data_IF_063443617496
#
_entry.id   IF_063443617496
#
_cell.length_a   1.000
_cell.length_b   1.000
_cell.length_c   1.000
_cell.angle_alpha   90.00
_cell.angle_beta   90.00
_cell.angle_gamma   90.00
#
_symmetry.space_group_name_H-M   'P 1'
#
loop_
_entity.id
_entity.type
_entity.pdbx_description
1 polymer ?
#
# COMPACT_ATOMS: atom_id res chain seq x y z
N UNK A 1 -20.10 -13.40 -7.12
CA UNK A 1 -20.79 -12.08 -6.43
C UNK A 1 -19.56 -11.07 -6.92
N UNK A 2 -19.62 -10.15 -7.78
CA UNK A 2 -18.77 -9.03 -7.87
C UNK A 2 -18.03 -8.89 -6.52
N UNK A 3 -16.95 -8.73 -7.20
CA UNK A 3 -15.48 -8.47 -5.82
C UNK A 3 -15.45 -6.69 -5.73
N UNK A 4 -16.33 -5.88 -5.11
CA UNK A 4 -16.54 -4.64 -4.87
C UNK A 4 -15.06 -4.17 -4.38
N UNK A 5 -14.32 -3.06 -4.30
CA UNK A 5 -13.22 -2.60 -3.99
C UNK A 5 -14.16 -1.03 -3.69
N UNK A 6 -13.29 -0.93 -2.48
CA UNK A 6 -13.76 0.67 -1.60
C UNK A 6 -12.50 1.53 -2.11
N UNK A 7 -12.91 3.08 -2.01
CA UNK A 7 -11.51 3.89 -1.95
C UNK A 7 -12.10 5.05 -0.58
N UNK A 8 -11.03 5.01 0.50
CA UNK A 8 -11.40 5.80 1.59
C UNK A 8 -11.11 7.40 0.52
N UNK A 9 -12.10 8.23 0.89
CA UNK A 9 -12.40 9.64 0.04
C UNK A 9 -11.22 10.32 0.48
N UNK A 10 -10.84 10.05 1.94
CA UNK A 10 -9.96 10.91 3.00
C UNK A 10 -8.42 11.22 2.14
N UNK A 11 -8.39 9.58 1.76
CA UNK A 11 -6.86 8.94 0.89
C UNK A 11 -6.59 9.72 -0.20
N UNK A 12 -7.83 9.90 -1.00
CA UNK A 12 -7.62 10.38 -2.63
C UNK A 12 -7.95 11.61 -3.09
N UNK A 13 -8.66 12.43 -2.14
CA UNK A 13 -8.97 14.00 -1.84
C UNK A 13 -7.58 14.33 -1.29
N UNK A 14 -6.75 13.23 -0.68
CA UNK A 14 -5.43 14.32 -0.35
C UNK A 14 -4.59 15.21 -0.69
N UNK A 15 -3.96 15.86 -0.14
CA UNK A 15 -3.23 16.89 -0.93
C UNK A 15 -1.60 15.94 -1.58
N UNK A 16 -1.68 15.23 -0.52
CA UNK A 16 -0.13 14.03 -1.25
C UNK A 16 -0.89 12.87 -2.29
N UNK A 17 -1.83 12.88 -2.50
CA UNK A 17 -2.18 11.97 -3.54
C UNK A 17 -2.73 12.79 -4.62
N UNK A 18 -3.25 14.21 -4.49
CA UNK A 18 -3.37 14.53 -5.72
C UNK A 18 -2.26 15.37 -6.00
N UNK A 19 -1.44 15.42 -5.48
CA UNK A 19 0.27 16.08 -6.19
C UNK A 19 1.06 14.45 -6.37
N UNK A 20 0.57 13.51 -6.66
CA UNK A 20 0.80 12.43 -7.76
C UNK A 20 0.86 12.37 -9.04
N UNK A 21 1.58 12.74 -10.11
CA UNK A 21 1.04 12.62 -11.29
C UNK A 21 -0.18 11.65 -11.84
N UNK A 22 -0.82 11.85 -12.27
CA UNK A 22 -2.19 11.10 -12.99
C UNK A 22 -1.96 9.96 -13.19
N UNK A 23 -0.57 9.42 -14.00
CA UNK A 23 -0.94 8.34 -13.92
C UNK A 23 -0.46 7.26 -12.81
N UNK A 24 0.46 8.24 -12.19
CA UNK A 24 0.74 7.02 -10.54
C UNK A 24 -0.67 7.18 -9.98
N UNK A 25 -1.32 8.20 -9.84
CA UNK A 25 -2.82 7.81 -9.22
C UNK A 25 -3.75 7.13 -9.98
N UNK A 26 -3.97 6.59 -11.16
CA UNK A 26 -4.47 6.07 -11.92
C UNK A 26 -3.93 4.31 -11.86
N UNK A 27 -2.34 4.28 -11.87
CA UNK A 27 -1.91 2.97 -11.48
C UNK A 27 -1.79 2.64 -10.06
N UNK A 28 -2.00 3.43 -8.91
CA UNK A 28 -2.03 2.62 -7.99
C UNK A 28 -3.75 2.20 -7.68
N UNK A 29 -4.89 3.23 -8.43
CA UNK A 29 -6.44 2.50 -8.45
C UNK A 29 -6.22 0.95 -8.76
N UNK A 30 -5.85 1.08 -9.90
CA UNK A 30 -5.60 -0.40 -10.74
C UNK A 30 -4.98 -1.53 -9.92
N UNK A 31 -3.64 -1.18 -9.12
CA UNK A 31 -3.12 -2.09 -8.31
C UNK A 31 -4.50 -2.59 -7.08
N UNK A 32 -4.75 -1.63 -6.26
CA UNK A 32 -6.60 -1.34 -5.64
C UNK A 32 -7.95 -2.56 -6.08
N UNK A 33 -7.84 -2.18 -7.26
CA UNK A 33 -8.66 -3.38 -8.03
C UNK A 33 -7.89 -4.62 -7.87
N UNK A 34 -7.05 -5.37 -8.40
CA UNK A 34 -6.50 -6.53 -8.58
C UNK A 34 -6.08 -7.14 -7.67
N UNK A 35 -5.55 -6.07 -5.86
CA UNK A 35 -5.13 -6.43 -4.65
C UNK A 35 -6.37 -7.22 -4.25
N UNK A 36 -5.75 -8.59 -3.12
CA UNK A 36 -6.68 -9.89 -2.95
C UNK A 36 -7.17 -8.93 -1.03
N UNK A 37 -8.18 -9.84 -0.52
CA UNK A 37 -8.57 -9.12 0.71
C UNK A 37 -7.76 -8.51 2.10
N UNK A 38 -6.62 -9.02 1.43
CA UNK A 38 -5.29 -8.34 2.69
C UNK A 38 -4.44 -7.42 1.84
N UNK A 39 -4.97 -6.98 0.48
CA UNK A 39 -4.11 -5.98 0.27
C UNK A 39 -2.86 -6.38 -1.17
N UNK A 40 -2.40 -7.88 -1.28
CA UNK A 40 -1.57 -7.81 -2.31
C UNK A 40 -1.88 -8.24 -3.57
N UNK A 41 -1.01 -8.12 -4.07
CA UNK A 41 -1.13 -7.74 -5.72
C UNK A 41 0.16 -8.74 -6.36
N UNK A 42 0.46 -9.35 -7.04
CA UNK A 42 1.07 -10.46 -6.96
C UNK A 42 1.71 -9.75 -8.85
N UNK A 43 1.11 -9.15 -9.48
CA UNK A 43 1.15 -9.17 -11.03
C UNK A 43 1.11 -7.69 -11.01
N UNK A 44 1.92 -6.28 -9.83
CA UNK A 44 1.65 -5.28 -10.48
C UNK A 44 2.62 -4.33 -11.45
N UNK A 45 3.60 -5.09 -11.68
CA UNK A 45 4.78 -4.82 -12.91
C UNK A 45 3.40 -5.23 -14.24
N UNK A 46 2.61 -6.12 -14.20
CA UNK A 46 1.87 -6.37 -15.42
C UNK A 46 0.91 -5.14 -15.07
N UNK A 47 0.00 -4.77 -14.51
CA UNK A 47 -0.63 -3.77 -14.16
C UNK A 47 -0.03 -2.73 -15.10
N UNK A 48 0.89 -2.22 -14.62
CA UNK A 48 1.72 -1.22 -14.77
C UNK A 48 1.81 -0.93 -16.49
N UNK A 49 2.09 -2.00 -17.01
CA UNK A 49 2.46 -1.91 -18.07
C UNK A 49 1.27 -1.97 -19.03
N UNK A 50 -0.13 -2.34 -18.67
CA UNK A 50 -1.19 -2.75 -19.32
C UNK A 50 -1.71 -1.15 -19.05
N UNK A 51 -2.01 -0.52 -17.90
CA UNK A 51 -2.42 0.89 -18.02
C UNK A 51 -1.07 2.10 -18.49
N UNK A 52 -0.10 1.61 -19.15
CA UNK A 52 0.60 2.24 -19.50
C UNK A 52 1.34 3.39 -18.41
N UNK A 53 1.47 3.25 -17.33
CA UNK A 53 2.36 3.44 -16.42
C UNK A 53 3.58 3.77 -16.49
N UNK A 54 4.42 4.90 -16.19
CA UNK A 54 5.96 4.89 -16.31
C UNK A 54 7.02 4.07 -14.97
N UNK A 55 7.75 3.39 -15.44
CA UNK A 55 8.59 3.12 -13.98
C UNK A 55 8.57 4.02 -13.11
N UNK A 56 8.96 5.60 -13.46
CA UNK A 56 8.91 6.41 -12.41
C UNK A 56 7.49 6.46 -11.58
N UNK A 57 6.51 6.64 -12.33
CA UNK A 57 5.17 6.61 -11.49
C UNK A 57 5.38 5.24 -10.49
N UNK A 58 5.44 3.85 -10.89
CA UNK A 58 5.55 3.09 -10.13
C UNK A 58 6.57 3.26 -9.09
N UNK A 59 7.82 3.50 -9.26
CA UNK A 59 8.63 4.02 -8.13
C UNK A 59 8.23 5.19 -7.50
N UNK A 60 7.57 5.96 -8.03
CA UNK A 60 7.00 7.13 -7.00
C UNK A 60 5.40 6.84 -6.00
N UNK A 61 5.03 5.59 -6.06
CA UNK A 61 4.73 4.71 -5.30
C UNK A 61 4.85 4.38 -4.23
N UNK A 62 5.84 3.50 -4.34
CA UNK A 62 6.78 3.00 -3.18
C UNK A 62 7.55 4.64 -2.66
N UNK A 63 8.02 5.35 -2.81
CA UNK A 63 8.83 6.14 -2.41
C UNK A 63 7.74 7.44 -1.36
N UNK A 64 6.84 7.51 -2.09
CA UNK A 64 5.72 7.96 -1.21
C UNK A 64 4.95 7.17 -0.30
N UNK A 65 5.05 5.74 -0.13
CA UNK A 65 4.81 4.84 0.64
C UNK A 65 3.02 4.23 0.34
N UNK A 66 2.48 4.36 -0.76
CA UNK A 66 1.61 3.49 -0.67
C UNK A 66 1.53 2.35 -1.21
N UNK A 67 2.69 1.75 -2.00
CA UNK A 67 2.66 0.53 -2.05
C UNK A 67 3.70 -0.20 -1.26
N UNK A 68 4.06 -1.13 -0.78
CA UNK A 68 5.13 -1.57 -0.01
C UNK A 68 5.98 -3.53 -0.61
N UNK A 69 7.17 -3.25 -1.11
CA UNK A 69 7.86 -4.03 -1.45
C UNK A 69 7.85 -5.48 -0.94
N UNK A 70 7.14 -6.46 -1.38
CA UNK A 70 7.52 -7.78 -0.77
C UNK A 70 8.62 -8.41 -1.44
N UNK A 71 8.84 -10.14 -1.58
CA UNK A 71 9.62 -10.41 -1.61
C UNK A 71 9.32 -11.17 -3.31
N UNK A 72 10.15 -11.58 -4.17
CA UNK A 72 9.76 -11.87 -5.72
C UNK A 72 8.78 -11.36 -6.23
N UNK A 73 8.88 -9.85 -6.12
CA UNK A 73 8.03 -9.10 -6.87
C UNK A 73 6.12 -8.69 -6.40
N UNK A 74 5.79 -9.55 -5.59
CA UNK A 74 5.00 -9.13 -4.83
C UNK A 74 4.80 -7.65 -3.98
N UNK A 75 3.52 -7.06 -4.14
CA UNK A 75 3.25 -5.72 -3.29
C UNK A 75 2.01 -6.11 -2.72
N UNK A 76 2.14 -5.15 -1.24
CA UNK A 76 0.98 -5.00 -0.71
C UNK A 76 0.55 -3.20 -0.84
N UNK A 77 -0.44 -2.91 -0.53
CA UNK A 77 -0.78 -1.59 -0.47
C UNK A 77 -0.84 -1.13 1.00
N UNK A 78 -0.54 -0.52 1.32
CA UNK A 78 -0.07 -0.16 2.62
C UNK A 78 -0.95 0.67 3.47
N UNK A 79 -2.29 1.11 2.76
CA UNK A 79 -3.47 1.79 3.18
C UNK A 79 -4.78 1.02 3.13
N UNK A 80 -4.36 -0.08 2.61
CA UNK A 80 -5.68 -1.40 1.92
C UNK A 80 -6.97 -1.34 3.21
N UNK A 81 -6.41 -1.37 4.65
CA UNK A 81 -7.46 -1.23 5.67
C UNK A 81 -7.92 0.01 5.91
N UNK A 82 -7.35 1.17 5.33
CA UNK A 82 -8.20 2.39 5.53
C UNK A 82 -9.31 2.20 4.24
N UNK A 83 -8.96 1.72 3.38
CA UNK A 83 -9.85 1.83 1.72
C UNK A 83 -10.94 0.99 2.58
N UNK A 84 -10.60 -0.51 2.07
CA UNK A 84 -11.23 -1.65 2.31
C UNK A 84 -11.79 -2.67 3.84
N UNK A 85 -12.41 -2.47 4.56
CA UNK A 85 -13.17 -3.21 5.25
C UNK A 85 -14.23 -4.45 4.98
N UNK A 86 -13.28 -6.05 5.23
CA UNK A 86 -14.28 -6.79 4.86
C UNK A 86 -15.09 -7.76 6.08
N UNK A 87 -15.96 -7.93 5.73
CA UNK A 87 -16.87 -8.64 6.96
C UNK A 87 -16.56 -10.33 7.11
N UNK A 88 -16.05 -10.72 8.14
CA UNK A 88 -15.19 -11.83 8.51
C UNK A 88 -16.03 -13.43 8.06
N UNK A 89 -17.59 -13.01 7.84
CA UNK A 89 -17.56 -14.40 6.73
C UNK A 89 -18.04 -14.04 5.18
N UNK A 90 -16.91 -13.55 4.12
CA UNK A 90 -16.49 -12.70 3.32
C UNK A 90 -15.19 -13.36 2.87
N UNK A 91 -14.35 -12.88 4.25
CA UNK A 91 -13.17 -12.64 3.70
C UNK A 91 -11.82 -13.47 3.82
N UNK A 92 -11.05 -13.54 2.95
CA UNK A 92 -10.38 -14.42 2.17
C UNK A 92 -8.67 -14.37 2.44
N UNK A 93 -8.46 -14.85 3.34
CA UNK A 93 -6.75 -14.77 3.59
C UNK A 93 -5.79 -14.65 2.11
N UNK A 94 -4.81 -13.94 2.15
CA UNK A 94 -3.91 -14.01 1.06
C UNK A 94 -3.36 -15.12 1.34
N UNK A 95 -2.83 -15.99 0.10
CA UNK A 95 -2.15 -17.14 -0.13
C UNK A 95 -0.63 -16.67 0.35
N UNK A 96 -0.31 -15.44 0.66
CA UNK A 96 1.04 -14.84 1.14
C UNK A 96 1.01 -14.86 2.63
N UNK A 97 0.93 -15.62 3.19
CA UNK A 97 0.88 -15.69 4.82
C UNK A 97 2.56 -15.64 5.30
N UNK A 98 3.18 -15.90 4.38
CA UNK A 98 5.08 -15.60 5.31
C UNK A 98 5.27 -13.96 4.69
N UNK A 99 4.69 -13.22 4.14
CA UNK A 99 5.08 -11.88 3.82
C UNK A 99 4.03 -11.48 4.92
N UNK A 100 2.37 -11.90 4.70
CA UNK A 100 1.63 -11.29 5.27
C UNK A 100 2.28 -10.69 7.21
N UNK A 101 2.30 -11.94 7.49
CA UNK A 101 3.32 -11.84 9.02
C UNK A 101 4.38 -11.03 9.42
N UNK A 102 5.30 -10.42 8.74
CA UNK A 102 6.13 -8.90 8.39
C UNK A 102 5.89 -8.27 8.37
N UNK A 103 4.15 -8.02 8.00
CA UNK A 103 3.52 -6.37 8.07
C UNK A 103 3.06 -6.42 9.72
N UNK A 104 3.01 -5.15 10.22
CA UNK A 104 2.56 -4.25 11.37
C UNK A 104 1.48 -3.95 10.98
N UNK A 105 0.67 -3.22 11.76
CA UNK A 105 -0.57 -2.20 11.66
C UNK A 105 -0.83 -1.46 12.03
N UNK A 106 -0.07 -0.01 12.45
CA UNK A 106 -0.75 1.45 12.66
C UNK A 106 -1.37 2.28 11.82
N UNK A 107 -2.07 2.15 12.75
CA UNK A 107 -3.65 2.98 12.17
C UNK A 107 -4.17 2.46 11.29
N UNK A 108 -4.45 2.03 11.12
CA UNK A 108 -4.81 0.68 9.77
C UNK A 108 -3.80 0.85 8.36
N UNK A 109 -2.97 0.97 8.64
CA UNK A 109 -1.71 1.52 7.59
C UNK A 109 -0.71 0.03 7.71
N UNK A 110 -0.25 -0.61 6.87
CA UNK A 110 1.07 -1.33 6.71
C UNK A 110 2.24 -0.76 7.17
N UNK A 111 2.60 -1.31 7.95
CA UNK A 111 4.55 -0.70 7.61
C UNK A 111 4.74 -2.08 7.95
N UNK A 112 6.36 -2.06 7.47
CA UNK A 112 7.25 -3.43 7.60
C UNK A 112 7.69 -3.33 8.94
N UNK A 113 7.87 -4.47 9.34
CA UNK A 113 8.37 -4.79 10.37
C UNK A 113 10.03 -4.46 10.59
N UNK A 114 10.58 -3.32 11.12
CA UNK A 114 12.02 -3.33 11.13
C UNK A 114 12.73 -4.44 11.92
N UNK A 115 13.09 -5.39 11.60
CA UNK A 115 13.90 -6.55 12.02
C UNK A 115 15.44 -6.13 12.37
N UNK A 116 16.02 -5.60 13.23
CA UNK A 116 17.11 -4.95 13.34
C UNK A 116 18.56 -5.78 12.23
N UNK A 117 18.43 -5.01 11.62
CA UNK A 117 20.10 -5.29 10.68
C UNK A 117 20.34 -6.95 10.35
N UNK A 118 19.77 -7.45 8.31
CA UNK A 118 20.85 -8.42 8.11
C UNK A 118 20.57 -8.07 6.45
N UNK A 119 21.29 -7.60 5.81
CA UNK A 119 21.63 -7.94 4.49
C UNK A 119 21.15 -9.17 3.71
N UNK A 120 20.17 -9.19 2.65
CA UNK A 120 20.88 -10.06 1.83
C UNK A 120 20.35 -9.24 0.37
N UNK A 121 21.36 -9.41 -0.47
CA UNK A 121 21.75 -9.27 -1.72
C UNK A 121 20.98 -9.99 -3.18
N UNK A 122 20.64 -9.38 -4.19
CA UNK A 122 20.85 -7.98 -4.43
C UNK A 122 20.37 -8.90 -6.11
N UNK A 123 19.24 -8.38 -6.67
CA UNK A 123 18.88 -7.33 -7.97
C UNK A 123 18.49 -6.43 -8.29
N UNK A 124 19.14 -5.55 -9.20
CA UNK A 124 19.20 -4.18 -9.69
C UNK A 124 19.07 -3.09 -8.55
N UNK A 125 19.54 -2.52 -8.69
CA UNK A 125 19.73 -0.72 -8.20
C UNK A 125 18.46 -0.11 -8.09
N UNK A 126 17.63 -0.37 -7.08
CA UNK A 126 16.49 0.55 -5.72
C UNK A 126 17.33 1.14 -5.22
N UNK A 127 17.92 2.32 -5.01
CA UNK A 127 18.47 2.69 -4.04
C UNK A 127 17.76 2.42 -2.41
N UNK A 128 17.82 1.98 -1.56
CA UNK A 128 17.55 1.55 0.05
C UNK A 128 16.82 2.92 0.29
N UNK A 129 15.36 3.51 -0.12
CA UNK A 129 14.60 4.31 0.88
C UNK A 129 14.24 4.24 1.45
N UNK A 130 15.11 4.20 3.26
CA UNK A 130 14.72 4.35 4.45
C UNK A 130 13.59 4.94 4.87
N UNK A 131 12.30 3.70 4.63
CA UNK A 131 10.84 3.31 4.92
C UNK A 131 11.08 3.42 6.68
N UNK A 132 11.18 4.73 7.81
CA UNK A 132 10.73 4.30 8.61
C UNK A 132 10.96 5.75 9.74
N UNK A 133 10.88 6.87 8.74
CA UNK A 133 10.52 8.22 9.03
C UNK A 133 9.19 8.98 8.83
N UNK A 134 8.27 8.44 7.97
CA UNK A 134 7.31 9.26 7.79
C UNK A 134 6.18 9.21 8.39
N UNK A 135 5.87 8.37 9.26
CA UNK A 135 4.58 7.83 9.57
C UNK A 135 4.24 9.14 10.55
N UNK A 136 4.30 9.94 11.41
CA UNK A 136 4.45 11.14 12.27
C UNK A 136 4.67 12.03 11.09
N UNK A 137 4.56 12.16 10.10
CA UNK A 137 4.72 13.28 9.16
C UNK A 137 3.42 13.22 8.28
N UNK A 138 3.24 12.01 8.30
CA UNK A 138 1.71 11.35 7.30
C UNK A 138 0.57 12.21 8.44
N UNK A 139 0.78 11.48 9.57
CA UNK A 139 -0.72 12.31 10.55
C UNK A 139 -0.11 13.76 10.82
N UNK A 140 0.31 14.58 11.03
CA UNK A 140 0.89 16.03 10.43
C UNK A 140 -0.02 16.68 9.45
N UNK A 141 -0.13 15.95 8.46
CA UNK A 141 -0.79 16.46 7.09
C UNK A 141 -2.16 15.96 7.03
N UNK A 142 -2.08 15.00 8.18
CA UNK A 142 -4.23 14.69 8.19
C UNK A 142 -4.39 14.74 9.51
N UNK A 143 -5.06 16.20 9.83
CA UNK A 143 -5.50 16.98 11.47
C UNK A 143 -6.76 16.07 11.36
N UNK A 144 -7.60 15.86 10.64
CA UNK A 144 -8.88 15.83 11.08
C UNK A 144 -9.16 14.42 12.04
N UNK A 145 -9.43 14.31 13.31
CA UNK A 145 -9.80 13.69 14.56
C UNK A 145 -10.85 13.06 14.59
N UNK A 146 -11.86 12.83 13.49
CA UNK A 146 -12.66 11.77 14.02
C UNK A 146 -12.71 10.24 13.72
N UNK A 147 -11.19 9.85 12.96
CA UNK A 147 -11.37 8.63 12.56
C UNK A 147 -9.92 7.85 13.33
N UNK A 148 -9.51 8.71 14.49
CA UNK A 148 -8.13 8.01 15.47
C UNK A 148 -9.61 7.18 16.84
N UNK A 149 -10.83 7.15 16.63
CA UNK A 149 -11.22 6.74 17.75
C UNK A 149 -12.22 5.57 16.95
N UNK A 150 -12.21 5.64 15.78
CA UNK A 150 -12.84 3.88 14.76
C UNK A 150 -11.93 3.24 14.66
N UNK A 151 -10.38 3.55 14.29
CA UNK A 151 -9.37 2.42 14.56
C UNK A 151 -9.10 1.54 15.81
N UNK A 152 -9.94 1.91 17.17
CA UNK A 152 -9.38 1.31 17.65
C UNK A 152 -10.43 0.67 18.90
N UNK A 153 -11.14 0.19 17.68
CA UNK A 153 -12.76 -0.50 18.26
C UNK A 153 -12.67 -2.17 17.16
#
# INVERSE_FOLDING_TARGET
MAEKRMFSRELVESDQFLELPLSAQGLYMHICMEADDDGFVNNANRIRKVVEASQEDYRTLFDRGYLLQMANGLVVVAHWKICNSIRKDRYKPTVHQSEYKKLKVCDNVYTLSSESGKSVESVDDISQVKIVEKFDEFWKAYPRKEHKAMAEQ
#
